data_IF_888329142263
#
_entry.id   IF_888329142263
#
_cell.length_a   1.000
_cell.length_b   1.000
_cell.length_c   1.000
_cell.angle_alpha   90.00
_cell.angle_beta   90.00
_cell.angle_gamma   90.00
#
_symmetry.space_group_name_H-M   'P 1'
#
loop_
_entity.id
_entity.type
_entity.pdbx_description
1 polymer ?
#
# COMPACT_ATOMS: atom_id res chain seq x y z
N UNK A 1 6.51 -3.37 -1.28
CA UNK A 1 6.52 -3.28 -3.04
C UNK A 1 6.59 -4.50 -3.30
N UNK A 2 6.46 -5.24 -4.25
CA UNK A 2 6.33 -6.83 -4.81
C UNK A 2 7.63 -7.48 -4.56
N UNK A 3 8.69 -6.68 -5.17
CA UNK A 3 10.26 -6.91 -5.57
C UNK A 3 10.44 -6.95 -3.76
N UNK A 4 10.36 -5.81 -2.84
CA UNK A 4 11.00 -6.32 -1.75
C UNK A 4 10.31 -7.74 -1.00
N UNK A 5 8.93 -8.03 -1.37
CA UNK A 5 8.31 -9.47 -1.28
C UNK A 5 9.15 -10.63 -1.45
N UNK A 6 9.14 -10.45 -2.50
CA UNK A 6 9.63 -11.59 -3.42
C UNK A 6 11.47 -11.47 -3.03
N UNK A 7 11.89 -10.82 -2.95
CA UNK A 7 13.16 -10.68 -2.18
C UNK A 7 13.23 -11.53 -1.18
N UNK A 8 12.42 -11.16 0.21
CA UNK A 8 12.07 -11.87 1.18
C UNK A 8 11.32 -12.99 1.40
N UNK A 9 10.78 -13.75 0.12
CA UNK A 9 10.73 -15.22 0.50
C UNK A 9 12.01 -15.94 -0.73
N UNK A 10 12.56 -15.22 -1.16
CA UNK A 10 13.93 -15.90 -1.88
C UNK A 10 15.07 -16.26 -0.67
N UNK A 11 14.84 -15.08 0.01
CA UNK A 11 15.95 -15.10 1.22
C UNK A 11 15.73 -16.32 2.21
N UNK A 12 14.49 -16.59 2.50
CA UNK A 12 13.66 -17.78 3.32
C UNK A 12 14.11 -19.10 3.04
N UNK A 13 14.41 -19.02 1.75
CA UNK A 13 14.48 -20.36 1.42
C UNK A 13 15.92 -20.90 1.36
N UNK A 14 16.96 -19.86 1.22
CA UNK A 14 18.31 -20.18 1.87
C UNK A 14 18.55 -20.36 3.23
N UNK A 15 17.75 -20.20 4.06
CA UNK A 15 18.45 -20.27 5.85
C UNK A 15 17.74 -20.64 6.81
N UNK A 16 18.35 -22.09 7.38
CA UNK A 16 17.62 -22.89 8.34
C UNK A 16 16.96 -22.52 9.05
N UNK A 17 16.77 -21.23 9.65
CA UNK A 17 16.43 -20.30 10.82
C UNK A 17 15.38 -19.84 10.40
N UNK A 18 15.05 -19.91 9.19
CA UNK A 18 13.40 -19.42 8.74
C UNK A 18 12.66 -20.80 8.63
N UNK A 19 12.91 -21.80 9.13
CA UNK A 19 11.96 -22.76 9.02
C UNK A 19 10.87 -22.76 10.43
N UNK A 20 10.13 -23.55 9.78
CA UNK A 20 8.64 -23.43 10.36
C UNK A 20 8.26 -21.06 11.63
N UNK A 21 8.90 -20.47 10.81
CA UNK A 21 8.68 -19.26 11.31
C UNK A 21 7.69 -17.99 10.37
N UNK A 22 7.44 -17.10 10.70
CA UNK A 22 6.35 -16.08 10.59
C UNK A 22 7.02 -14.66 10.78
N UNK A 23 7.30 -13.99 9.79
CA UNK A 23 8.04 -13.09 9.14
C UNK A 23 6.83 -11.86 8.70
N UNK A 24 6.46 -10.83 9.03
CA UNK A 24 6.59 -9.67 8.89
C UNK A 24 7.07 -8.37 8.09
N UNK A 25 6.70 -8.37 6.61
CA UNK A 25 7.56 -8.13 5.65
C UNK A 25 6.98 -6.80 5.49
N UNK A 26 6.97 -5.54 5.06
CA UNK A 26 6.14 -4.51 5.01
C UNK A 26 7.50 -2.90 5.08
N UNK A 27 7.06 -1.72 4.43
CA UNK A 27 7.42 -0.72 4.68
C UNK A 27 8.00 -0.36 6.26
N UNK A 28 9.34 0.12 6.45
CA UNK A 28 9.74 0.88 7.89
C UNK A 28 9.20 1.78 8.26
N UNK A 29 8.73 2.87 7.31
CA UNK A 29 7.66 3.91 7.62
C UNK A 29 6.43 3.57 7.75
N UNK A 30 5.73 4.21 8.51
CA UNK A 30 4.31 5.10 8.28
C UNK A 30 3.99 6.05 7.77
N UNK A 31 2.92 5.99 6.72
CA UNK A 31 2.23 6.67 5.97
C UNK A 31 0.61 7.29 6.68
N UNK A 32 0.51 8.15 6.23
CA UNK A 32 -1.36 8.71 6.78
C UNK A 32 -2.00 8.64 5.63
N UNK A 33 -3.02 8.76 6.07
CA UNK A 33 -3.78 8.44 4.38
C UNK A 33 -3.83 9.56 3.23
N UNK A 34 -3.79 10.85 4.33
CA UNK A 34 -3.74 11.82 3.09
C UNK A 34 -2.20 11.90 2.84
N UNK A 35 -1.20 11.66 2.90
CA UNK A 35 -0.06 10.84 3.05
C UNK A 35 0.24 10.26 2.05
N UNK A 36 -0.62 9.32 1.41
CA UNK A 36 -0.70 8.34 0.57
C UNK A 36 -0.91 9.09 -0.68
N UNK A 37 -2.23 9.64 -0.46
CA UNK A 37 -3.06 10.08 -1.80
C UNK A 37 -1.82 10.86 -2.18
N UNK A 38 -1.49 12.27 -1.43
CA UNK A 38 -0.60 13.19 -1.54
C UNK A 38 0.93 12.02 -2.81
N UNK A 39 1.38 11.61 -2.02
CA UNK A 39 2.45 10.25 -2.78
C UNK A 39 1.99 9.71 -3.94
N UNK A 40 0.55 9.43 -4.47
CA UNK A 40 -0.03 8.90 -5.37
C UNK A 40 -0.01 10.09 -6.49
N UNK A 41 -0.33 11.35 -6.01
CA UNK A 41 -0.57 11.93 -6.92
C UNK A 41 0.44 12.34 -7.22
N UNK A 42 1.58 12.55 -6.67
CA UNK A 42 3.08 12.54 -7.23
C UNK A 42 3.49 11.66 -8.61
N UNK A 43 3.04 10.39 -8.02
CA UNK A 43 3.48 9.19 -8.97
C UNK A 43 3.32 9.42 -9.99
N UNK A 44 1.86 9.81 -10.38
CA UNK A 44 1.21 10.12 -11.49
C UNK A 44 1.50 11.73 -12.30
N UNK A 45 2.45 12.29 -11.88
CA UNK A 45 2.74 13.69 -12.18
C UNK A 45 1.86 14.72 -12.25
N UNK A 46 0.57 14.24 -11.19
CA UNK A 46 -0.07 15.64 -10.51
C UNK A 46 0.62 16.28 -9.51
N UNK A 47 0.15 17.64 -9.06
CA UNK A 47 0.31 18.77 -8.03
C UNK A 47 -0.66 18.20 -7.21
N UNK A 48 -0.34 17.52 -5.73
CA UNK A 48 -0.87 16.94 -4.63
C UNK A 48 -1.94 17.97 -4.07
N UNK A 49 -1.73 19.75 -4.07
CA UNK A 49 -2.48 20.78 -3.73
C UNK A 49 -3.55 20.37 -4.33
N UNK A 50 -3.42 20.58 -5.86
CA UNK A 50 -4.30 20.61 -6.77
C UNK A 50 -5.71 18.82 -6.54
N UNK A 51 -5.16 17.89 -5.47
CA UNK A 51 -6.14 16.87 -5.64
C UNK A 51 -7.25 17.19 -4.69
N UNK A 52 -8.49 17.45 -5.15
CA UNK A 52 -9.15 17.28 -3.87
C UNK A 52 -9.62 16.10 -3.14
N UNK A 53 -9.40 16.13 -1.71
CA UNK A 53 -9.51 14.98 -0.89
C UNK A 53 -10.35 14.94 0.32
N UNK A 54 -11.74 14.14 -0.11
CA UNK A 54 -13.15 14.14 0.91
C UNK A 54 -12.99 13.41 1.88
N UNK A 55 -13.91 13.39 2.85
CA UNK A 55 -13.80 12.39 4.11
C UNK A 55 -14.62 12.22 4.37
N UNK A 56 -14.84 10.82 4.59
CA UNK A 56 -16.08 10.11 5.38
C UNK A 56 -16.41 9.53 6.35
N UNK A 57 -16.87 9.36 7.12
CA UNK A 57 -17.93 8.63 8.54
C UNK A 57 -18.13 7.25 7.62
N UNK A 58 -16.68 5.89 8.37
CA UNK A 58 -16.83 5.06 8.11
C UNK A 58 -18.32 3.93 8.78
N UNK A 59 -18.56 4.63 9.74
CA UNK A 59 -19.69 4.18 10.57
C UNK A 59 -21.13 4.70 9.97
N UNK A 60 -20.88 5.81 8.86
CA UNK A 60 -22.49 5.32 8.52
C UNK A 60 -22.41 4.64 7.39
N UNK A 61 -21.77 3.70 7.09
CA UNK A 61 -21.60 3.09 5.57
C UNK A 61 -22.47 2.07 5.97
N UNK A 62 -23.17 1.18 4.62
CA UNK A 62 -23.76 -0.18 5.06
C UNK A 62 -22.34 -1.63 5.04
N UNK A 63 -22.89 -2.06 4.94
CA UNK A 63 -22.05 -3.67 4.93
C UNK A 63 -21.19 -3.96 3.91
N UNK A 64 -22.16 -3.36 2.73
CA UNK A 64 -21.44 -3.43 1.37
C UNK A 64 -20.86 -2.65 0.91
N UNK A 65 -20.76 -1.20 1.33
CA UNK A 65 -19.49 -0.11 1.21
C UNK A 65 -18.52 -0.47 2.17
N UNK A 66 -18.42 -0.95 2.89
CA UNK A 66 -17.32 -1.37 3.81
C UNK A 66 -17.01 -2.58 3.70
N UNK A 67 -17.36 -3.23 2.56
CA UNK A 67 -16.39 -4.34 2.39
C UNK A 67 -15.23 -3.99 0.98
N UNK A 68 -16.00 -2.84 0.05
CA UNK A 68 -15.33 -2.48 -0.54
C UNK A 68 -14.48 -1.87 -0.77
N UNK A 69 -13.71 -0.88 0.92
CA UNK A 69 -12.86 -0.21 1.19
C UNK A 69 -12.35 -1.22 2.00
N UNK A 70 -10.89 -1.36 2.85
CA UNK A 70 -10.73 -1.68 4.13
C UNK A 70 -10.26 -0.73 5.04
N UNK A 71 -11.35 -0.44 5.32
CA UNK A 71 -11.50 0.09 6.31
C UNK A 71 -10.50 -0.06 7.95
N UNK A 72 -9.75 0.14 8.12
CA UNK A 72 -9.10 0.13 9.56
C UNK A 72 -9.19 1.49 10.30
N UNK A 73 -9.96 1.78 11.63
CA UNK A 73 -10.13 2.69 11.94
C UNK A 73 -9.07 3.21 13.11
N UNK A 74 -8.01 1.89 13.25
CA UNK A 74 -6.85 1.64 14.12
C UNK A 74 -5.34 1.72 13.10
N UNK A 75 -4.71 2.74 13.63
CA UNK A 75 -3.11 2.96 13.03
C UNK A 75 -2.72 1.48 13.09
N UNK A 76 -2.04 1.09 11.80
CA UNK A 76 -1.74 -0.47 11.48
C UNK A 76 -0.08 -0.63 11.40
N UNK A 77 0.49 -0.39 11.86
CA UNK A 77 1.96 -0.67 11.96
C UNK A 77 2.39 -2.07 11.92
N UNK A 78 3.61 -2.40 11.20
CA UNK A 78 4.13 -4.08 11.37
C UNK A 78 4.94 -3.85 12.30
N UNK A 79 5.73 -5.08 12.77
CA UNK A 79 7.38 -4.83 13.60
C UNK A 79 7.94 -5.94 12.54
N UNK A 80 8.91 -5.01 11.65
CA UNK A 80 10.02 -6.42 10.79
C UNK A 80 11.29 -6.47 11.00
N UNK A 81 11.06 -6.30 12.50
CA UNK A 81 12.46 -6.78 13.15
C UNK A 81 13.27 -7.91 13.50
N UNK A 82 12.32 -8.97 13.24
CA UNK A 82 12.48 -10.46 13.49
C UNK A 82 12.86 -10.97 11.60
N UNK A 83 12.32 -10.28 10.59
CA UNK A 83 13.19 -10.81 9.13
C UNK A 83 14.10 -9.76 8.90
N UNK A 84 14.53 -8.53 9.39
CA UNK A 84 15.85 -8.02 9.43
C UNK A 84 16.74 -8.72 10.01
N UNK A 85 16.96 -9.08 11.05
CA UNK A 85 17.55 -9.45 12.13
C UNK A 85 17.78 -11.24 11.41
N UNK A 86 16.98 -12.32 11.32
CA UNK A 86 17.28 -13.28 11.10
C UNK A 86 17.45 -13.80 9.16
N UNK A 87 16.84 -12.85 8.51
CA UNK A 87 17.06 -12.67 7.09
C UNK A 87 17.89 -11.72 6.63
N UNK A 88 18.70 -10.97 7.04
CA UNK A 88 19.24 -9.71 7.32
C UNK A 88 18.67 -8.65 5.44
N UNK A 89 17.01 -9.07 5.72
CA UNK A 89 16.59 -8.58 4.41
C UNK A 89 16.06 -7.00 5.33
N UNK A 90 15.78 -6.06 4.08
CA UNK A 90 15.66 -4.77 4.29
C UNK A 90 14.55 -4.27 3.04
N UNK A 91 13.83 -3.60 3.45
CA UNK A 91 12.60 -2.74 1.61
C UNK A 91 14.17 -2.05 1.06
N UNK A 92 14.07 -2.26 -0.15
CA UNK A 92 14.47 -1.37 -1.43
C UNK A 92 13.91 -0.34 -1.24
N UNK A 93 12.25 -0.23 -1.50
CA UNK A 93 11.76 0.52 -1.93
C UNK A 93 10.87 1.75 -0.90
N UNK A 94 11.26 2.78 -0.97
CA UNK A 94 10.79 3.56 0.02
C UNK A 94 8.57 3.67 -0.47
N UNK A 95 7.97 4.07 0.13
CA UNK A 95 6.59 4.37 -0.35
C UNK A 95 6.14 5.19 -1.58
N UNK A 96 6.83 6.51 -1.77
CA UNK A 96 7.18 7.07 -2.66
C UNK A 96 7.65 6.18 -4.31
N UNK A 97 8.67 5.60 -3.86
CA UNK A 97 9.33 4.79 -5.39
C UNK A 97 8.80 3.44 -5.61
N UNK A 98 7.80 3.27 -4.19
CA UNK A 98 7.06 1.89 -4.90
C UNK A 98 5.99 2.46 -5.85
N UNK A 99 4.88 3.83 -5.14
CA UNK A 99 4.17 3.92 -5.80
C UNK A 99 4.15 3.98 -7.61
N UNK A 100 5.76 5.38 -7.60
CA UNK A 100 6.25 5.25 -9.20
C UNK A 100 6.23 4.22 -10.10
N UNK A 101 6.61 3.25 -9.34
CA UNK A 101 7.10 1.69 -9.81
C UNK A 101 5.81 1.94 -10.00
N UNK A 102 4.86 1.00 -9.13
CA UNK A 102 3.60 0.04 -9.57
C UNK A 102 2.84 1.57 -10.44
N UNK A 103 2.90 2.59 -10.83
CA UNK A 103 2.17 3.59 -11.41
C UNK A 103 2.36 3.38 -13.26
N UNK A 104 3.99 3.42 -12.82
CA UNK A 104 4.51 3.62 -14.57
C UNK A 104 4.71 2.44 -15.00
N UNK A 105 5.31 0.97 -14.55
CA UNK A 105 4.88 -0.09 -14.90
C UNK A 105 4.10 -0.97 -14.97
N UNK A 106 3.06 -0.58 -14.45
CA UNK A 106 1.86 -1.91 -14.30
C UNK A 106 0.60 -0.78 -14.63
N UNK A 107 0.33 0.38 -13.39
CA UNK A 107 -1.33 0.61 -13.45
C UNK A 107 -1.39 1.45 -14.93
N UNK A 108 -0.57 2.53 -15.01
CA UNK A 108 -0.58 3.58 -16.19
C UNK A 108 -0.79 2.37 -17.74
N UNK A 109 0.28 1.07 -17.66
CA UNK A 109 0.15 0.02 -18.94
C UNK A 109 -1.63 -0.17 -19.23
N UNK A 110 -2.89 -0.42 -18.02
CA UNK A 110 -3.25 -0.90 -17.78
C UNK A 110 -4.95 -0.19 -17.40
N UNK A 111 -4.44 1.12 -17.50
CA UNK A 111 -5.51 2.10 -17.38
C UNK A 111 -7.02 2.04 -18.36
N UNK A 112 -8.04 1.83 -18.09
CA UNK A 112 -9.35 1.62 -19.06
C UNK A 112 -9.22 2.82 -19.19
N UNK A 113 -9.60 3.40 -20.74
CA UNK A 113 -10.27 4.51 -21.57
C UNK A 113 -11.19 5.21 -20.54
N UNK A 114 -12.04 4.52 -19.92
CA UNK A 114 -13.21 5.31 -19.51
C UNK A 114 -13.34 4.36 -18.07
N UNK A 115 -12.52 5.11 -16.32
CA UNK A 115 -12.60 4.06 -15.36
C UNK A 115 -14.04 4.46 -14.76
N UNK A 116 -14.43 3.49 -14.31
CA UNK A 116 -16.12 3.22 -12.98
C UNK A 116 -15.30 3.58 -12.05
N UNK A 117 -15.90 5.03 -11.62
CA UNK A 117 -15.91 5.73 -10.19
C UNK A 117 -17.41 5.46 -9.27
N UNK A 118 -17.89 4.66 -10.10
CA UNK A 118 -19.79 4.86 -9.33
C UNK A 118 -19.75 4.21 -7.97
N UNK A 119 -18.73 2.84 -7.38
CA UNK A 119 -18.43 2.51 -6.28
C UNK A 119 -17.97 3.63 -5.31
N UNK A 120 -17.00 4.46 -5.78
CA UNK A 120 -16.56 5.50 -5.23
C UNK A 120 -17.52 6.86 -4.72
N UNK A 121 -18.03 7.08 -5.70
CA UNK A 121 -18.93 8.13 -5.59
C UNK A 121 -19.97 8.20 -4.84
N UNK A 122 -20.36 6.63 -4.83
CA UNK A 122 -21.45 5.87 -3.90
C UNK A 122 -20.72 6.17 -2.38
N UNK A 123 -20.09 6.30 -1.92
CA UNK A 123 -19.16 6.54 -0.23
C UNK A 123 -18.99 7.75 0.11
N UNK A 124 -18.63 8.73 -1.29
CA UNK A 124 -18.74 10.27 -1.11
C UNK A 124 -20.40 11.06 -1.08
N UNK A 125 -21.14 10.56 -1.63
CA UNK A 125 -22.60 11.12 -1.69
C UNK A 125 -22.30 12.56 -3.23
#
# INVERSE_FOLDING_TARGET
HVNDLATAMALSLGVDAAANRIYNCSSVQGISFKGLVAAAARACGKDPAAVEIRSFDPAGLDKKARKAFPLRLAHFLTDVTRVQRELAWTPTYSVEQALVDSYSNDYALRLPTSPDFSGDDALIG
#
